data_IF_594785255912
#
_entry.id   IF_594785255912
#
_cell.length_a   1.000
_cell.length_b   1.000
_cell.length_c   1.000
_cell.angle_alpha   90.00
_cell.angle_beta   90.00
_cell.angle_gamma   90.00
#
_symmetry.space_group_name_H-M   'P 1'
#
loop_
_entity.id
_entity.type
_entity.pdbx_description
1 polymer ?
#
# COMPACT_ATOMS: atom_id res chain seq x y z
N UNK A 1 -33.05 -54.83 -12.02
CA UNK A 1 -31.98 -55.17 -11.36
C UNK A 1 -32.18 -56.61 -11.49
N UNK A 2 -31.18 -57.27 -11.97
CA UNK A 2 -31.17 -59.19 -12.21
C UNK A 2 -30.39 -59.07 -10.92
N UNK A 3 -30.93 -60.40 -10.24
CA UNK A 3 -30.73 -60.62 -8.97
C UNK A 3 -29.43 -61.21 -8.75
N UNK A 4 -28.65 -61.45 -9.85
CA UNK A 4 -27.05 -61.79 -9.92
C UNK A 4 -25.96 -60.62 -9.92
N UNK A 5 -26.58 -59.41 -10.08
CA UNK A 5 -25.93 -58.27 -9.86
C UNK A 5 -26.10 -57.71 -8.65
N UNK A 6 -27.20 -58.43 -8.06
CA UNK A 6 -26.90 -57.41 -6.86
C UNK A 6 -26.40 -58.44 -5.39
N UNK A 7 -25.93 -59.88 -6.22
CA UNK A 7 -24.75 -60.61 -5.34
C UNK A 7 -23.37 -60.06 -5.59
N UNK A 8 -23.35 -59.75 -7.16
CA UNK A 8 -21.69 -59.17 -7.28
C UNK A 8 -21.75 -57.59 -6.27
N UNK A 9 -22.50 -57.12 -6.43
CA UNK A 9 -22.02 -56.07 -5.87
C UNK A 9 -22.05 -56.04 -4.48
N UNK A 10 -22.42 -57.24 -3.57
CA UNK A 10 -22.60 -57.44 -2.31
C UNK A 10 -21.31 -57.81 -1.95
N UNK A 11 -20.32 -59.06 -2.96
CA UNK A 11 -19.66 -59.75 -2.83
C UNK A 11 -18.61 -58.64 -3.02
N UNK A 12 -18.65 -57.55 -4.21
CA UNK A 12 -17.87 -56.30 -3.93
C UNK A 12 -17.33 -55.60 -2.49
N UNK A 13 -18.84 -55.04 -2.04
CA UNK A 13 -19.08 -54.25 -0.99
C UNK A 13 -18.17 -55.02 0.15
N UNK A 14 -17.79 -56.47 0.84
CA UNK A 14 -18.08 -57.37 1.53
C UNK A 14 -16.84 -57.28 1.48
N UNK A 15 -15.86 -57.35 0.05
CA UNK A 15 -14.58 -57.12 0.23
C UNK A 15 -13.65 -56.16 0.51
N UNK A 16 -14.66 -54.68 -0.03
CA UNK A 16 -14.36 -53.53 0.22
C UNK A 16 -14.04 -53.04 1.79
N UNK A 17 -14.89 -53.57 2.45
CA UNK A 17 -15.31 -54.01 4.02
C UNK A 17 -14.24 -54.46 4.37
N UNK A 18 -13.53 -55.50 3.83
CA UNK A 18 -12.39 -56.09 4.47
C UNK A 18 -11.33 -55.11 4.02
N UNK A 19 -10.96 -54.28 3.32
CA UNK A 19 -9.95 -53.12 2.76
C UNK A 19 -10.01 -52.01 3.62
N UNK A 20 -10.74 -51.36 4.75
CA UNK A 20 -10.68 -50.24 5.29
C UNK A 20 -9.95 -50.12 6.32
N UNK A 21 -9.25 -49.35 6.22
CA UNK A 21 -8.67 -48.96 7.84
C UNK A 21 -9.93 -48.79 8.62
N UNK A 22 -9.01 -49.33 10.38
CA UNK A 22 -9.95 -49.05 11.26
C UNK A 22 -10.31 -46.87 12.15
N UNK A 23 -11.35 -47.21 12.19
CA UNK A 23 -11.49 -45.44 12.65
C UNK A 23 -11.38 -45.30 13.84
N UNK A 24 -10.95 -46.00 14.39
CA UNK A 24 -9.90 -45.95 15.81
C UNK A 24 -9.33 -47.40 15.99
N UNK A 25 -7.64 -46.85 16.11
CA UNK A 25 -7.13 -45.79 16.38
C UNK A 25 -6.53 -45.34 14.77
N UNK A 26 -6.32 -45.86 13.73
CA UNK A 26 -5.87 -45.62 12.62
C UNK A 26 -6.23 -44.19 11.89
N UNK A 27 -7.54 -44.15 11.78
CA UNK A 27 -7.43 -42.70 10.17
C UNK A 27 -8.01 -41.55 12.01
N UNK A 28 -7.92 -41.70 13.06
CA UNK A 28 -8.05 -40.48 14.23
C UNK A 28 -6.41 -39.84 14.32
N UNK A 29 -5.74 -41.27 14.52
CA UNK A 29 -4.21 -40.08 14.40
C UNK A 29 -3.81 -39.93 13.21
N UNK A 30 -3.78 -39.99 11.82
CA UNK A 30 -3.93 -39.34 10.72
C UNK A 30 -4.51 -38.10 10.66
N UNK A 31 -6.06 -38.20 10.41
CA UNK A 31 -6.26 -36.77 10.92
C UNK A 31 -6.12 -36.12 12.20
N UNK A 32 -5.36 -36.34 13.19
CA UNK A 32 -4.73 -35.49 14.33
C UNK A 32 -3.10 -34.92 13.80
N UNK A 33 -2.38 -35.80 13.06
CA UNK A 33 -1.42 -35.34 12.41
C UNK A 33 -1.17 -34.58 11.55
N UNK A 34 -2.27 -34.54 10.50
CA UNK A 34 -2.45 -33.79 9.52
C UNK A 34 -3.31 -32.25 10.01
N UNK A 35 -4.11 -32.37 11.14
CA UNK A 35 -4.54 -31.19 11.75
C UNK A 35 -3.12 -30.41 12.42
N UNK A 36 -2.54 -31.08 13.23
CA UNK A 36 -1.04 -30.51 13.55
C UNK A 36 -0.56 -30.22 12.87
N UNK A 37 0.11 -30.83 11.57
CA UNK A 37 0.82 -30.34 10.36
C UNK A 37 0.11 -28.81 9.51
N UNK A 38 -1.22 -28.71 9.50
CA UNK A 38 -1.47 -27.57 8.92
C UNK A 38 -1.09 -26.73 10.23
N UNK A 39 -1.80 -26.50 11.51
CA UNK A 39 -1.39 -25.73 12.41
C UNK A 39 -0.37 -25.08 12.55
N UNK A 40 0.81 -25.87 12.51
CA UNK A 40 1.93 -25.81 12.00
C UNK A 40 3.06 -24.49 11.23
N UNK A 41 2.25 -25.50 9.41
CA UNK A 41 2.15 -24.58 8.81
C UNK A 41 1.93 -22.94 8.72
N UNK A 42 0.16 -22.73 9.42
CA UNK A 42 -0.39 -21.60 9.56
C UNK A 42 0.62 -20.41 10.40
N UNK A 43 1.40 -21.10 11.73
CA UNK A 43 2.01 -20.68 12.99
C UNK A 43 3.52 -20.40 11.35
N UNK A 44 4.36 -21.25 10.88
CA UNK A 44 5.33 -20.54 9.95
C UNK A 44 4.51 -19.60 9.37
N UNK A 45 4.19 -19.66 8.96
CA UNK A 45 3.58 -18.56 7.32
C UNK A 45 3.02 -16.95 8.70
N UNK A 46 2.51 -17.35 9.76
CA UNK A 46 1.92 -16.15 10.67
C UNK A 46 3.54 -15.58 11.00
N UNK A 47 4.60 -16.41 11.20
CA UNK A 47 5.61 -15.73 11.95
C UNK A 47 6.60 -15.34 11.40
N UNK A 48 6.58 -16.05 9.97
CA UNK A 48 7.97 -16.00 8.72
C UNK A 48 7.56 -14.58 7.87
N UNK A 49 6.59 -15.13 7.10
CA UNK A 49 5.82 -14.08 5.96
C UNK A 49 4.87 -12.77 6.98
N UNK A 50 4.27 -13.14 7.76
CA UNK A 50 3.72 -11.58 8.75
C UNK A 50 2.73 -11.33 7.72
N UNK A 51 1.39 -10.13 8.13
CA UNK A 51 0.73 -10.04 7.29
C UNK A 51 0.85 -8.34 7.53
N UNK A 52 0.74 -7.87 5.99
CA UNK A 52 0.80 -6.35 5.77
C UNK A 52 0.52 -5.52 6.68
N UNK A 53 0.76 -4.46 7.86
CA UNK A 53 0.08 -3.74 8.82
C UNK A 53 -0.77 -2.58 8.15
N UNK A 54 -1.92 -2.87 7.58
CA UNK A 54 -2.94 -1.41 6.79
C UNK A 54 -2.87 -0.33 7.98
N UNK A 55 -3.44 1.02 7.57
CA UNK A 55 -3.57 1.94 8.63
C UNK A 55 -5.10 1.42 9.22
N UNK A 56 -4.74 2.38 10.31
CA UNK A 56 -6.20 2.25 10.89
C UNK A 56 -7.48 2.93 10.04
N UNK A 57 -8.43 2.50 9.90
CA UNK A 57 -9.38 2.86 9.04
C UNK A 57 -9.95 4.40 9.06
N UNK A 58 -9.52 5.22 8.49
CA UNK A 58 -10.26 6.68 8.54
C UNK A 58 -11.04 7.01 7.81
N UNK A 59 -12.27 7.06 8.55
CA UNK A 59 -13.64 7.96 7.46
C UNK A 59 -13.26 9.33 6.54
N UNK A 60 -12.32 9.90 7.30
CA UNK A 60 -11.56 11.19 6.82
C UNK A 60 -10.55 10.84 5.48
N UNK A 61 -10.30 10.10 5.28
CA UNK A 61 -9.52 9.93 4.28
C UNK A 61 -10.00 8.99 3.12
N UNK A 62 -10.18 9.80 1.93
CA UNK A 62 -10.67 9.42 0.94
C UNK A 62 -9.84 9.25 -0.46
N UNK A 63 -8.48 9.23 -0.09
CA UNK A 63 -7.50 8.51 -0.98
C UNK A 63 -7.73 7.30 -1.25
N UNK A 64 -7.49 6.16 -0.05
CA UNK A 64 -7.88 4.70 1.17
C UNK A 64 -9.00 4.68 -0.42
N UNK A 65 -8.35 3.22 -0.98
CA UNK A 65 -9.01 2.53 -1.92
C UNK A 65 -9.14 1.22 -1.20
N UNK A 66 -10.49 1.05 -0.71
CA UNK A 66 -10.92 -0.58 -0.25
C UNK A 66 -10.57 -1.44 -1.03
N UNK A 67 -9.78 -2.52 -1.09
CA UNK A 67 -9.89 -3.60 -1.86
C UNK A 67 -10.26 -4.81 -0.85
N UNK A 68 -11.09 -5.66 -1.16
CA UNK A 68 -11.24 -7.06 -0.37
C UNK A 68 -10.01 -8.41 -1.08
N UNK A 69 -9.81 -8.96 -0.18
CA UNK A 69 -9.26 -9.69 0.10
C UNK A 69 -8.83 -10.90 -1.34
N UNK A 70 -7.86 -11.65 -1.28
CA UNK A 70 -7.98 -12.32 -2.63
C UNK A 70 -9.18 -13.51 -3.09
N UNK A 71 -9.97 -13.74 -2.03
CA UNK A 71 -10.75 -14.97 -2.30
C UNK A 71 -12.05 -14.13 -2.72
N UNK A 72 -12.45 -12.29 -2.70
CA UNK A 72 -13.22 -11.60 -3.03
C UNK A 72 -13.31 -11.17 -4.37
N UNK A 73 -11.84 -10.67 -4.71
CA UNK A 73 -11.37 -9.88 -5.80
C UNK A 73 -12.23 -10.00 -6.91
N UNK A 74 -12.83 -11.63 -7.39
CA UNK A 74 -13.33 -11.77 -8.55
C UNK A 74 -14.99 -11.27 -8.14
N UNK A 75 -15.52 -11.35 -6.93
CA UNK A 75 -16.85 -10.31 -6.97
C UNK A 75 -16.80 -8.99 -6.58
N UNK A 76 -15.35 -8.60 -6.48
CA UNK A 76 -14.96 -6.94 -6.13
C UNK A 76 -15.37 -6.57 -8.07
N UNK A 77 -14.51 -7.25 -8.87
CA UNK A 77 -14.65 -7.16 -10.07
C UNK A 77 -16.19 -7.31 -10.73
N UNK A 78 -16.27 -8.49 -10.66
CA UNK A 78 -17.91 -8.28 -10.83
C UNK A 78 -19.08 -7.51 -10.82
N UNK A 79 -19.15 -6.75 -9.22
CA UNK A 79 -19.72 -5.92 -9.34
C UNK A 79 -19.31 -4.58 -9.94
N UNK A 80 -17.97 -4.37 -9.91
CA UNK A 80 -17.33 -3.22 -11.18
C UNK A 80 -17.82 -3.59 -12.24
N UNK A 81 -18.32 -4.62 -12.83
CA UNK A 81 -18.54 -4.52 -14.60
C UNK A 81 -20.25 -4.62 -14.22
N UNK A 82 -21.24 -5.06 -13.25
CA UNK A 82 -22.27 -5.10 -13.33
C UNK A 82 -22.79 -3.63 -13.11
N UNK A 83 -21.67 -2.61 -12.55
CA UNK A 83 -21.85 -1.40 -12.01
C UNK A 83 -22.16 -0.46 -13.51
N UNK A 84 -21.65 -1.10 -14.49
CA UNK A 84 -21.17 -0.56 -15.83
C UNK A 84 -22.83 -0.69 -16.90
N UNK A 85 -23.75 -1.45 -16.29
CA UNK A 85 -25.06 -1.70 -17.34
C UNK A 85 -25.91 -0.71 -16.73
N UNK A 86 -26.47 0.44 -17.45
CA UNK A 86 -26.90 1.40 -17.71
C UNK A 86 -28.08 1.19 -16.84
N UNK A 87 -28.93 -0.06 -16.81
CA UNK A 87 -30.61 0.03 -15.97
C UNK A 87 -29.98 -0.86 -14.72
N UNK A 88 -28.96 -0.92 -14.55
CA UNK A 88 -29.10 -2.52 -13.30
C UNK A 88 -27.91 -2.13 -12.93
N UNK A 89 -26.90 -1.66 -13.16
CA UNK A 89 -25.70 -0.95 -12.33
C UNK A 89 -26.49 0.31 -11.19
N UNK A 90 -27.82 1.02 -11.32
CA UNK A 90 -28.29 1.11 -10.32
C UNK A 90 -28.99 1.02 -8.97
N UNK A 91 -28.91 -0.31 -9.34
CA UNK A 91 -29.14 -1.28 -7.87
C UNK A 91 -28.38 -2.29 -7.60
N UNK A 92 -27.35 -1.71 -6.88
CA UNK A 92 -26.04 -2.43 -6.49
C UNK A 92 -26.60 -3.64 -5.68
N UNK A 93 -27.76 -3.44 -4.70
CA UNK A 93 -28.46 -4.86 -4.04
C UNK A 93 -28.73 -5.97 -4.82
N UNK A 94 -29.08 -5.72 -5.91
CA UNK A 94 -29.59 -7.08 -6.82
C UNK A 94 -28.52 -7.89 -7.20
N UNK A 95 -27.43 -7.46 -7.33
CA UNK A 95 -26.21 -7.78 -7.42
C UNK A 95 -25.47 -8.43 -5.97
N UNK A 96 -25.63 -7.83 -5.01
CA UNK A 96 -24.82 -8.25 -3.93
C UNK A 96 -25.82 -9.02 -3.24
N UNK A 97 -27.13 -9.16 -3.19
CA UNK A 97 -27.99 -9.95 -2.55
C UNK A 97 -28.90 -11.05 -3.15
N UNK A 98 -29.31 -10.53 -4.28
CA UNK A 98 -30.17 -11.32 -5.54
C UNK A 98 -29.18 -12.30 -5.62
N UNK A 99 -28.05 -12.13 -6.53
CA UNK A 99 -26.85 -13.39 -7.18
C UNK A 99 -26.26 -14.36 -6.70
N UNK A 100 -26.02 -14.18 -5.30
CA UNK A 100 -25.49 -14.47 -4.25
C UNK A 100 -26.49 -16.21 -3.67
N UNK A 101 -27.87 -15.32 -3.76
CA UNK A 101 -28.93 -15.88 -2.81
C UNK A 101 -29.35 -17.04 -3.76
N UNK A 102 -29.61 -16.66 -5.26
CA UNK A 102 -29.97 -17.14 -6.84
C UNK A 102 -28.91 -18.79 -6.41
N UNK A 103 -27.70 -18.27 -6.60
CA UNK A 103 -26.46 -19.36 -6.35
C UNK A 103 -26.41 -19.86 -5.32
N UNK A 104 -26.59 -19.67 -3.93
CA UNK A 104 -27.06 -20.66 -2.65
C UNK A 104 -28.12 -21.56 -2.94
N UNK A 105 -29.13 -20.73 -3.41
CA UNK A 105 -30.62 -21.41 -3.87
C UNK A 105 -30.24 -22.34 -4.63
N UNK A 106 -29.48 -22.51 -6.05
CA UNK A 106 -29.61 -22.97 -7.36
C UNK A 106 -28.50 -24.82 -6.62
N UNK A 107 -27.54 -24.10 -5.97
CA UNK A 107 -26.58 -25.26 -4.94
C UNK A 107 -27.70 -26.22 -4.09
N UNK A 108 -28.38 -25.27 -3.08
CA UNK A 108 -29.41 -26.47 -2.38
C UNK A 108 -30.59 -26.99 -3.16
N UNK A 109 -30.61 -26.74 -4.03
CA UNK A 109 -31.67 -27.31 -5.11
C UNK A 109 -30.66 -28.35 -6.60
N UNK A 110 -29.45 -28.39 -6.22
CA UNK A 110 -28.77 -29.13 -6.85
C UNK A 110 -28.95 -30.91 -6.53
N UNK A 111 -29.02 -31.15 -5.36
CA UNK A 111 -29.52 -32.98 -5.88
C UNK A 111 -31.22 -33.09 -6.74
N UNK A 112 -31.98 -32.04 -6.46
CA UNK A 112 -33.30 -32.56 -7.11
C UNK A 112 -32.92 -31.75 -8.85
N UNK A 113 -32.14 -31.29 -9.06
CA UNK A 113 -31.69 -30.55 -10.55
C UNK A 113 -31.03 -31.90 -11.15
N UNK A 114 -29.69 -32.03 -10.75
CA UNK A 114 -28.92 -33.52 -10.94
C UNK A 114 -29.05 -34.39 -10.59
N UNK A 115 -30.09 -35.67 -10.77
CA UNK A 115 -30.57 -36.61 -10.63
C UNK A 115 -29.95 -38.06 -11.31
N UNK A 116 -28.52 -37.17 -11.49
CA UNK A 116 -27.96 -38.64 -12.51
C UNK A 116 -27.93 -39.64 -11.30
N UNK A 117 -27.95 -40.90 -11.83
CA UNK A 117 -27.57 -42.01 -11.52
C UNK A 117 -26.08 -42.62 -11.51
N UNK A 118 -25.53 -41.78 -12.20
CA UNK A 118 -23.60 -41.43 -12.17
C UNK A 118 -23.20 -41.15 -10.90
N UNK A 119 -22.98 -41.67 -10.41
CA UNK A 119 -21.20 -41.38 -9.12
C UNK A 119 -20.02 -40.87 -9.63
N UNK A 120 -19.66 -41.70 -10.91
CA UNK A 120 -18.33 -41.14 -11.14
C UNK A 120 -18.60 -39.67 -11.87
N UNK A 121 -17.38 -38.79 -11.46
CA UNK A 121 -17.81 -37.39 -11.38
C UNK A 121 -17.49 -37.20 -13.33
N UNK A 122 -16.95 -37.78 -13.76
CA UNK A 122 -16.65 -37.99 -15.61
C UNK A 122 -18.09 -38.25 -16.36
N UNK A 123 -19.06 -38.83 -15.76
CA UNK A 123 -19.42 -39.21 -16.60
C UNK A 123 -20.77 -37.59 -16.29
N UNK A 124 -20.64 -36.80 -15.52
CA UNK A 124 -21.44 -35.89 -15.34
C UNK A 124 -21.23 -34.38 -16.24
N UNK A 125 -20.82 -34.84 -17.48
CA UNK A 125 -20.93 -33.62 -18.43
C UNK A 125 -21.55 -32.41 -18.15
N UNK A 126 -22.41 -32.10 -17.98
CA UNK A 126 -22.83 -30.90 -17.38
C UNK A 126 -22.52 -30.25 -16.10
N UNK A 127 -22.99 -31.05 -15.47
CA UNK A 127 -22.40 -30.56 -13.39
C UNK A 127 -20.57 -30.12 -14.22
N UNK A 128 -20.06 -30.63 -14.87
CA UNK A 128 -18.43 -30.17 -14.87
C UNK A 128 -18.34 -29.50 -15.43
N UNK A 129 -18.99 -29.12 -16.65
CA UNK A 129 -19.22 -28.12 -17.96
C UNK A 129 -19.62 -26.66 -17.31
N UNK A 130 -20.60 -26.86 -15.75
CA UNK A 130 -21.12 -25.80 -15.68
C UNK A 130 -19.66 -25.08 -14.48
N UNK A 131 -19.50 -26.27 -13.71
CA UNK A 131 -18.53 -25.67 -12.27
C UNK A 131 -17.12 -25.46 -13.20
N UNK A 132 -16.46 -25.40 -14.49
CA UNK A 132 -15.52 -25.10 -14.78
C UNK A 132 -15.77 -23.71 -15.33
N UNK A 133 -16.70 -23.57 -15.99
CA UNK A 133 -17.07 -22.00 -16.27
C UNK A 133 -17.24 -21.54 -15.28
N UNK A 134 -17.61 -21.53 -14.00
CA UNK A 134 -18.03 -20.87 -12.87
C UNK A 134 -16.30 -20.49 -12.16
N UNK A 135 -15.73 -21.59 -12.04
CA UNK A 135 -13.95 -21.55 -11.50
C UNK A 135 -13.12 -21.03 -12.51
N UNK A 136 -13.41 -21.10 -13.97
CA UNK A 136 -12.35 -20.73 -14.73
C UNK A 136 -12.81 -18.49 -14.37
N UNK A 137 -14.74 -18.33 -14.28
CA UNK A 137 -15.21 -17.18 -13.67
C UNK A 137 -14.36 -16.29 -13.13
N UNK A 138 -14.58 -17.11 -11.83
CA UNK A 138 -13.58 -16.62 -10.60
C UNK A 138 -12.09 -16.28 -11.06
N UNK A 139 -11.45 -17.30 -11.58
CA UNK A 139 -9.72 -16.71 -11.51
C UNK A 139 -10.00 -15.46 -12.29
N UNK A 140 -10.47 -15.50 -13.87
CA UNK A 140 -10.52 -14.78 -15.04
C UNK A 140 -10.80 -13.27 -14.08
N UNK A 141 -11.87 -13.15 -13.53
CA UNK A 141 -12.06 -12.28 -12.70
C UNK A 141 -11.21 -11.54 -11.52
N UNK A 142 -10.71 -12.32 -11.04
CA UNK A 142 -9.35 -12.23 -10.38
C UNK A 142 -8.32 -11.26 -10.66
N UNK A 143 -7.88 -11.97 -11.67
CA UNK A 143 -6.78 -11.84 -12.66
C UNK A 143 -6.89 -10.22 -13.20
N UNK A 144 -7.76 -10.04 -13.65
CA UNK A 144 -8.17 -8.39 -14.39
C UNK A 144 -8.93 -7.26 -12.94
N UNK A 145 -8.83 -7.77 -11.81
CA UNK A 145 -9.39 -6.62 -10.42
C UNK A 145 -9.13 -5.51 -10.72
N UNK A 146 -7.50 -5.35 -10.89
CA UNK A 146 -6.86 -3.66 -10.72
C UNK A 146 -6.95 -3.44 -11.80
N UNK A 147 -7.30 -3.85 -13.14
CA UNK A 147 -7.75 -3.03 -14.12
C UNK A 147 -8.94 -2.57 -14.13
N UNK A 148 -9.20 -0.76 -14.93
CA UNK A 148 -9.99 0.21 -14.27
C UNK A 148 -10.73 -0.62 -15.59
N UNK A 149 -12.26 -0.35 -15.36
CA UNK A 149 -13.44 -0.69 -16.37
C UNK A 149 -13.90 0.36 -17.35
N UNK A 150 -13.18 1.81 -16.89
CA UNK A 150 -13.39 2.98 -17.69
C UNK A 150 -12.21 4.30 -17.78
N UNK A 151 -12.15 4.51 -18.32
CA UNK A 151 -11.00 5.79 -18.32
C UNK A 151 -11.50 7.30 -18.66
N UNK A 152 -12.44 7.78 -18.27
CA UNK A 152 -12.96 9.09 -17.92
C UNK A 152 -13.95 8.89 -19.46
N UNK A 153 -15.02 9.81 -19.94
CA UNK A 153 -15.96 9.66 -20.65
C UNK A 153 -15.06 9.91 -21.90
N UNK A 154 -15.16 8.28 -22.70
CA UNK A 154 -14.72 7.43 -23.71
C UNK A 154 -14.96 6.14 -24.12
N UNK A 155 -14.51 5.71 -25.13
CA UNK A 155 -14.20 4.08 -25.42
C UNK A 155 -13.27 3.63 -24.77
N UNK A 156 -13.33 2.74 -23.59
CA UNK A 156 -12.53 1.83 -23.49
C UNK A 156 -12.24 0.67 -23.58
N UNK A 157 -11.38 0.02 -24.69
CA UNK A 157 -11.38 -1.23 -25.03
C UNK A 157 -11.24 -2.24 -24.44
N UNK A 158 -10.16 -2.05 -23.33
CA UNK A 158 -9.92 -3.18 -21.95
C UNK A 158 -11.42 -2.94 -21.37
N UNK A 159 -11.69 -1.90 -21.00
CA UNK A 159 -13.39 -2.11 -20.04
C UNK A 159 -14.28 -2.67 -21.15
N UNK A 160 -14.38 -3.00 -21.95
CA UNK A 160 -14.96 -3.57 -23.30
C UNK A 160 -15.08 -5.15 -23.11
N UNK A 161 -13.95 -5.41 -23.20
CA UNK A 161 -13.39 -6.48 -23.12
C UNK A 161 -13.45 -7.42 -22.06
N UNK A 162 -13.34 -6.60 -20.90
CA UNK A 162 -13.74 -7.17 -19.65
C UNK A 162 -15.04 -8.07 -19.23
N UNK A 163 -16.55 -6.70 -20.01
CA UNK A 163 -17.56 -6.90 -19.72
C UNK A 163 -17.75 -8.46 -20.52
N UNK A 164 -17.56 -8.34 -21.58
CA UNK A 164 -17.26 -9.48 -22.81
C UNK A 164 -17.17 -10.78 -22.14
N UNK A 165 -16.04 -11.09 -21.71
CA UNK A 165 -15.07 -12.07 -21.08
C UNK A 165 -15.65 -12.56 -20.06
N UNK A 166 -16.17 -11.59 -18.85
CA UNK A 166 -16.48 -11.65 -17.34
C UNK A 166 -18.13 -12.09 -17.22
N UNK A 167 -18.80 -11.74 -18.01
CA UNK A 167 -20.41 -11.22 -18.08
C UNK A 167 -20.92 -12.08 -19.17
N UNK A 168 -20.59 -11.75 -20.08
CA UNK A 168 -21.75 -12.33 -21.81
C UNK A 168 -21.34 -13.76 -21.92
N UNK A 169 -19.73 -14.23 -22.11
CA UNK A 169 -19.77 -15.48 -22.49
C UNK A 169 -19.69 -16.50 -21.47
N UNK A 170 -19.66 -16.38 -20.10
CA UNK A 170 -20.18 -16.93 -19.15
C UNK A 170 -21.27 -17.47 -19.20
N UNK A 171 -22.50 -16.36 -19.32
CA UNK A 171 -23.97 -16.43 -19.45
C UNK A 171 -24.19 -17.31 -20.68
N UNK A 172 -23.65 -16.92 -21.66
CA UNK A 172 -23.97 -17.65 -23.19
C UNK A 172 -23.44 -19.33 -22.82
N UNK A 173 -21.99 -19.39 -21.83
CA UNK A 173 -22.16 -20.88 -21.95
C UNK A 173 -22.56 -21.88 -20.72
N UNK A 174 -23.22 -20.88 -19.91
CA UNK A 174 -24.02 -21.43 -18.89
C UNK A 174 -26.13 -22.08 -20.15
N UNK A 175 -25.81 -20.53 -20.72
CA UNK A 175 -27.25 -21.01 -21.46
C UNK A 175 -27.09 -21.87 -22.35
N UNK A 176 -25.69 -22.20 -23.05
CA UNK A 176 -25.91 -23.15 -24.03
C UNK A 176 -25.90 -24.45 -23.52
N UNK A 177 -25.31 -25.00 -22.51
CA UNK A 177 -25.15 -26.06 -21.37
C UNK A 177 -26.32 -26.18 -21.04
N UNK A 178 -27.11 -25.51 -20.81
CA UNK A 178 -28.46 -25.84 -20.26
C UNK A 178 -29.35 -26.28 -21.11
N UNK A 179 -29.40 -25.24 -22.33
CA UNK A 179 -30.28 -25.81 -23.23
C UNK A 179 -29.58 -27.03 -24.39
N UNK A 180 -28.84 -27.58 -24.18
CA UNK A 180 -28.25 -29.15 -24.47
C UNK A 180 -28.65 -30.49 -23.52
N UNK A 181 -28.90 -29.75 -22.37
CA UNK A 181 -28.90 -30.54 -21.19
C UNK A 181 -30.68 -30.64 -21.32
N UNK A 182 -31.15 -29.77 -21.18
CA UNK A 182 -33.04 -29.62 -21.08
C UNK A 182 -33.54 -29.64 -21.61
N UNK A 183 -33.35 -29.19 -23.30
CA UNK A 183 -33.74 -29.00 -24.49
C UNK A 183 -33.79 -29.70 -25.39
N UNK A 184 -32.60 -30.43 -25.66
CA UNK A 184 -31.99 -31.12 -26.32
C UNK A 184 -32.30 -32.79 -26.30
N UNK A 185 -31.99 -33.16 -24.87
CA UNK A 185 -32.25 -34.46 -24.20
C UNK A 185 -31.36 -35.23 -24.76
N UNK A 186 -30.69 -35.54 -25.66
CA UNK A 186 -29.68 -36.14 -26.94
C UNK A 186 -28.38 -35.52 -27.18
N UNK A 187 -28.14 -34.68 -26.37
CA UNK A 187 -26.81 -33.35 -26.99
C UNK A 187 -25.42 -34.68 -26.54
N UNK A 188 -24.70 -35.08 -27.65
CA UNK A 188 -23.48 -36.28 -27.46
C UNK A 188 -22.39 -35.29 -26.14
N UNK A 189 -21.87 -35.86 -25.27
CA UNK A 189 -21.11 -36.08 -24.78
C UNK A 189 -19.65 -34.98 -24.78
N UNK A 190 -19.56 -35.07 -26.26
CA UNK A 190 -18.21 -34.53 -26.78
C UNK A 190 -19.00 -33.03 -27.52
N UNK A 191 -20.11 -32.94 -27.57
CA UNK A 191 -20.33 -31.35 -27.93
C UNK A 191 -20.50 -30.71 -26.24
N UNK A 192 -20.80 -31.30 -25.85
CA UNK A 192 -20.83 -30.63 -24.46
C UNK A 192 -19.72 -30.20 -23.68
N UNK A 193 -18.73 -30.66 -23.92
CA UNK A 193 -17.35 -31.07 -23.93
C UNK A 193 -16.73 -29.67 -24.83
N UNK A 194 -16.83 -29.72 -25.67
CA UNK A 194 -16.28 -28.69 -26.78
C UNK A 194 -16.89 -27.31 -26.42
N UNK A 195 -18.91 -26.95 -26.39
CA UNK A 195 -18.92 -25.63 -25.57
C UNK A 195 -18.61 -25.27 -24.22
N UNK A 196 -18.28 -26.29 -23.49
CA UNK A 196 -17.35 -25.83 -22.10
C UNK A 196 -16.33 -25.13 -22.69
N UNK A 197 -15.05 -26.38 -23.10
CA UNK A 197 -13.72 -25.92 -23.85
C UNK A 197 -13.96 -24.03 -24.44
N UNK A 198 -14.78 -24.52 -25.60
CA UNK A 198 -14.95 -23.06 -26.49
C UNK A 198 -15.10 -21.91 -25.38
N UNK A 199 -16.07 -22.50 -24.68
CA UNK A 199 -16.37 -20.55 -23.54
C UNK A 199 -14.80 -20.31 -22.58
N UNK A 200 -14.64 -21.81 -21.81
CA UNK A 200 -13.59 -21.43 -21.13
C UNK A 200 -12.37 -20.52 -21.98
N UNK A 201 -11.82 -21.15 -23.29
CA UNK A 201 -11.12 -20.67 -24.07
C UNK A 201 -10.73 -19.15 -24.24
N UNK A 202 -12.57 -18.97 -24.88
CA UNK A 202 -12.53 -17.28 -25.40
C UNK A 202 -12.79 -16.61 -23.99
N UNK A 203 -12.96 -16.80 -22.55
CA UNK A 203 -12.91 -16.32 -21.36
C UNK A 203 -11.61 -16.07 -21.38
N UNK A 204 -10.77 -17.15 -21.41
CA UNK A 204 -8.98 -16.47 -20.87
C UNK A 204 -8.14 -15.91 -21.90
N UNK A 205 -9.10 -16.12 -23.35
CA UNK A 205 -8.36 -15.29 -24.24
C UNK A 205 -8.75 -13.40 -23.78
N UNK A 206 -10.01 -13.36 -23.98
CA UNK A 206 -10.01 -11.90 -23.46
C UNK A 206 -9.35 -11.39 -22.14
N UNK A 207 -9.73 -12.00 -21.33
CA UNK A 207 -8.93 -12.02 -20.18
C UNK A 207 -7.29 -11.63 -20.31
N UNK A 208 -6.34 -12.23 -21.24
CA UNK A 208 -5.44 -12.11 -21.66
C UNK A 208 -4.84 -10.82 -22.64
N UNK A 209 -5.97 -11.07 -23.40
CA UNK A 209 -6.03 -9.25 -24.31
C UNK A 209 -6.48 -8.15 -23.10
N UNK A 210 -6.79 -8.46 -22.62
CA UNK A 210 -7.46 -7.56 -21.35
C UNK A 210 -5.89 -6.84 -20.46
N UNK A 211 -5.53 -7.88 -20.14
CA UNK A 211 -4.14 -7.57 -19.63
C UNK A 211 -2.79 -7.16 -20.67
N UNK A 212 -2.58 -7.63 -21.59
CA UNK A 212 -2.19 -6.99 -22.91
C UNK A 212 -2.09 -5.68 -23.30
N UNK A 213 -3.97 -4.88 -23.35
CA UNK A 213 -4.00 -3.80 -23.63
C UNK A 213 -4.36 -2.87 -22.65
N UNK A 214 -4.39 -3.64 -21.44
CA UNK A 214 -4.71 -2.47 -19.99
C UNK A 214 -2.97 -1.45 -20.00
N UNK A 215 -3.44 -0.47 -19.61
CA UNK A 215 -2.19 0.66 -19.00
C UNK A 215 -1.58 0.09 -18.25
N UNK A 216 -0.33 -0.06 -18.19
CA UNK A 216 -0.12 -0.22 -17.00
C UNK A 216 -0.13 0.84 -15.80
N UNK A 217 -0.94 0.58 -14.96
CA UNK A 217 -1.29 0.72 -13.21
C UNK A 217 0.32 1.47 -12.86
N UNK A 218 0.44 2.42 -12.85
CA UNK A 218 1.42 2.79 -11.81
C UNK A 218 0.88 2.40 -10.81
N UNK A 219 1.62 1.32 -9.42
CA UNK A 219 1.34 1.38 -8.32
C UNK A 219 2.02 2.72 -7.59
N UNK A 220 1.13 3.61 -7.32
CA UNK A 220 1.68 4.66 -6.43
C UNK A 220 1.52 3.98 -5.05
N UNK A 221 2.51 3.00 -4.45
CA UNK A 221 2.93 2.64 -3.68
C UNK A 221 3.07 3.46 -2.47
N UNK A 222 1.77 4.32 -2.14
CA UNK A 222 2.08 5.11 -0.79
C UNK A 222 2.20 4.28 0.39
N UNK A 223 3.74 4.29 0.40
CA UNK A 223 4.23 3.47 1.34
C UNK A 223 4.08 3.88 2.84
N UNK A 224 2.73 3.05 3.09
CA UNK A 224 1.47 3.23 4.59
C UNK A 224 3.17 2.83 5.61
N UNK A 225 3.37 3.23 6.51
CA UNK A 225 4.59 3.19 7.66
C UNK A 225 3.68 1.86 8.04
N UNK A 226 4.15 0.24 7.79
CA UNK A 226 3.82 -0.57 8.68
C UNK A 226 4.58 -0.98 9.03
N UNK A 227 6.09 -0.56 9.78
CA UNK A 227 6.82 -1.13 10.73
C UNK A 227 6.74 0.21 11.61
N UNK A 228 7.18 -0.53 12.81
CA UNK A 228 7.31 0.42 14.01
C UNK A 228 8.54 1.87 13.44
N UNK A 229 9.62 0.92 12.79
CA UNK A 229 10.44 1.75 12.55
C UNK A 229 10.14 2.88 11.16
N UNK A 230 9.69 2.66 10.39
CA UNK A 230 8.79 3.03 9.65
C UNK A 230 7.78 4.66 9.87
N UNK A 231 7.02 3.87 10.89
CA UNK A 231 6.24 4.84 11.77
C UNK A 231 7.40 5.91 12.85
N UNK A 232 8.16 5.41 13.24
CA UNK A 232 8.98 6.37 14.08
C UNK A 232 9.44 7.53 12.99
N UNK A 233 10.13 6.88 11.68
CA UNK A 233 10.53 7.86 10.67
C UNK A 233 9.43 8.79 9.99
N UNK A 234 8.17 8.10 9.81
CA UNK A 234 7.42 9.06 9.29
C UNK A 234 6.65 10.34 9.97
N UNK A 235 6.30 10.01 11.41
CA UNK A 235 6.04 10.84 12.25
C UNK A 235 7.16 11.31 12.57
N UNK A 236 8.62 11.58 12.30
CA UNK A 236 9.64 12.27 12.66
C UNK A 236 9.22 13.53 11.51
N UNK A 237 9.32 12.71 9.78
CA UNK A 237 9.14 13.86 9.22
C UNK A 237 7.89 14.77 9.12
N UNK A 238 6.86 13.96 9.48
CA UNK A 238 5.61 14.73 9.61
C UNK A 238 5.95 15.89 10.94
N UNK A 239 6.64 15.49 11.61
CA UNK A 239 6.96 16.47 13.16
C UNK A 239 7.33 17.61 12.45
N UNK A 240 8.58 17.27 12.47
CA UNK A 240 9.81 17.83 10.91
C UNK A 240 8.85 19.25 10.31
N UNK A 241 7.53 18.72 9.70
CA UNK A 241 7.11 19.93 8.52
C UNK A 241 6.33 20.58 9.16
N UNK A 242 5.42 20.30 10.16
CA UNK A 242 3.98 20.77 10.96
C UNK A 242 4.54 20.94 12.38
N UNK A 243 5.19 21.18 13.28
CA UNK A 243 5.41 20.98 14.18
C UNK A 243 6.95 21.58 15.02
N UNK A 244 7.71 21.90 14.20
CA UNK A 244 9.02 21.98 14.69
C UNK A 244 8.98 23.58 15.22
N UNK A 245 7.88 24.06 14.48
CA UNK A 245 8.52 25.90 13.95
C UNK A 245 7.71 26.97 15.63
N UNK A 246 6.66 25.87 16.33
CA UNK A 246 6.22 26.14 17.57
C UNK A 246 7.06 24.98 18.41
N UNK A 247 6.94 24.04 18.44
CA UNK A 247 7.73 23.16 19.86
C UNK A 247 8.94 22.88 19.89
N UNK A 248 10.29 23.42 18.88
CA UNK A 248 11.32 23.04 18.49
C UNK A 248 11.80 21.49 17.96
N UNK A 249 12.82 21.35 17.69
CA UNK A 249 12.90 20.04 17.08
C UNK A 249 13.45 18.37 18.36
N UNK A 250 13.35 19.54 19.62
CA UNK A 250 12.86 17.98 20.59
C UNK A 250 12.54 18.70 21.57
N UNK A 251 11.09 19.07 20.89
CA UNK A 251 9.75 19.57 21.77
C UNK A 251 9.98 20.21 23.50
N UNK A 252 11.00 20.93 23.40
CA UNK A 252 11.68 21.65 25.10
C UNK A 252 10.95 23.11 25.04
N UNK A 253 10.37 23.60 23.73
CA UNK A 253 9.63 24.70 23.65
C UNK A 253 8.76 25.61 24.71
N UNK A 254 9.49 26.63 25.55
CA UNK A 254 8.60 26.95 26.85
C UNK A 254 8.10 28.85 26.28
N UNK A 255 8.81 29.10 25.22
CA UNK A 255 7.96 30.09 24.74
C UNK A 255 7.95 30.33 23.40
N UNK A 256 7.46 31.06 22.46
CA UNK A 256 6.89 30.50 21.24
C UNK A 256 8.06 32.09 20.30
N UNK A 257 8.93 31.59 19.66
CA UNK A 257 9.52 32.75 19.01
C UNK A 257 9.90 32.24 17.91
N UNK A 258 9.73 33.62 16.52
CA UNK A 258 9.51 33.73 15.11
C UNK A 258 8.46 33.38 14.70
N UNK A 259 6.95 33.02 15.37
CA UNK A 259 6.31 33.01 14.58
C UNK A 259 4.64 34.23 14.99
N UNK A 260 4.58 34.80 13.44
CA UNK A 260 3.23 35.91 13.37
C UNK A 260 2.15 35.04 14.09
N UNK A 261 2.04 36.03 14.89
CA UNK A 261 0.34 36.02 16.21
C UNK A 261 0.80 34.86 17.31
N UNK A 262 2.15 34.49 17.18
CA UNK A 262 1.87 33.74 18.60
C UNK A 262 3.24 34.06 19.47
N UNK A 263 3.99 35.12 18.94
CA UNK A 263 5.19 35.60 19.66
C UNK A 263 5.29 35.68 21.03
N UNK A 264 6.32 35.31 21.73
CA UNK A 264 6.40 35.33 23.38
C UNK A 264 4.93 34.78 24.15
N UNK A 265 4.57 33.55 23.67
CA UNK A 265 3.34 32.98 24.01
C UNK A 265 3.67 31.51 24.78
N UNK A 266 3.66 31.52 26.11
CA UNK A 266 4.34 30.67 26.83
C UNK A 266 3.52 28.66 26.37
N UNK A 267 4.21 28.20 25.95
CA UNK A 267 3.50 26.73 26.33
C UNK A 267 4.38 25.68 26.92
N UNK A 268 3.85 24.72 26.73
CA UNK A 268 4.08 23.32 28.06
C UNK A 268 5.30 22.99 27.05
N UNK A 269 6.56 22.33 27.48
CA UNK A 269 6.99 21.42 26.57
C UNK A 269 6.47 19.85 26.93
N UNK A 270 6.41 19.42 25.37
CA UNK A 270 5.77 18.32 24.81
C UNK A 270 6.13 17.28 25.52
N UNK A 271 7.68 17.46 25.08
CA UNK A 271 8.74 15.88 25.75
C UNK A 271 8.61 16.22 26.84
N UNK A 272 8.43 16.81 28.03
CA UNK A 272 8.38 16.58 29.27
C UNK A 272 7.02 15.96 29.90
N UNK A 273 8.28 15.23 31.10
CA UNK A 273 6.98 14.24 31.53
C UNK A 273 5.65 14.59 32.01
N UNK A 274 5.27 16.02 32.28
CA UNK A 274 3.94 16.69 32.33
C UNK A 274 3.12 16.09 31.09
N UNK A 275 3.53 16.25 29.85
CA UNK A 275 2.94 15.60 28.95
C UNK A 275 2.75 14.25 28.27
N UNK A 276 4.35 13.47 28.44
CA UNK A 276 3.87 12.12 27.78
C UNK A 276 3.85 10.97 29.24
N UNK A 277 3.36 11.54 30.63
CA UNK A 277 3.74 10.22 31.49
C UNK A 277 1.73 10.62 32.24
N UNK A 278 1.27 11.83 31.58
CA UNK A 278 -0.22 12.10 31.91
C UNK A 278 -1.22 12.16 30.88
N UNK A 279 -0.90 12.25 29.46
CA UNK A 279 -1.76 11.87 28.48
C UNK A 279 -1.42 10.53 27.71
N UNK A 280 -2.14 9.80 27.57
CA UNK A 280 -1.81 8.48 26.63
C UNK A 280 -2.25 8.73 24.85
N UNK A 281 -2.25 7.96 24.87
CA UNK A 281 -1.75 8.08 23.20
C UNK A 281 -2.93 8.55 22.40
N UNK A 282 -4.00 7.82 22.65
CA UNK A 282 -5.66 8.76 22.13
C UNK A 282 -5.47 10.14 22.71
N UNK A 283 -5.19 10.70 23.91
CA UNK A 283 -5.16 11.95 24.05
C UNK A 283 -4.43 12.98 23.41
N UNK A 284 -2.76 11.91 23.27
CA UNK A 284 -1.85 13.09 22.43
C UNK A 284 -2.60 12.97 20.80
N UNK A 285 -3.47 12.03 20.06
CA UNK A 285 -4.08 12.12 19.20
C UNK A 285 -4.77 13.34 19.12
N UNK A 286 -6.15 12.90 20.06
CA UNK A 286 -6.95 14.16 19.93
C UNK A 286 -6.64 15.70 20.40
N UNK A 287 -5.50 15.90 20.70
CA UNK A 287 -4.71 17.04 21.14
C UNK A 287 -4.13 17.79 19.41
N UNK A 288 -3.77 17.13 18.44
CA UNK A 288 -3.74 17.07 17.59
C UNK A 288 -4.56 17.75 16.67
N UNK A 289 -5.33 16.41 16.44
CA UNK A 289 -6.70 16.41 15.62
C UNK A 289 -7.55 17.75 16.14
N UNK A 290 -8.27 18.30 17.11
CA UNK A 290 -8.76 19.22 17.58
C UNK A 290 -8.15 20.40 17.77
N UNK A 291 -6.74 20.23 18.00
CA UNK A 291 -5.88 21.43 18.23
C UNK A 291 -5.90 22.52 19.76
N UNK A 292 -5.73 23.06 20.24
CA UNK A 292 -5.90 23.52 21.42
C UNK A 292 -5.72 24.93 21.03
N UNK A 293 -7.36 25.97 20.19
CA UNK A 293 -7.19 27.50 20.06
C UNK A 293 -6.67 28.31 21.17
N UNK A 294 -7.05 28.39 22.15
CA UNK A 294 -6.81 29.42 23.03
C UNK A 294 -5.36 28.74 23.38
N UNK A 295 -4.42 28.10 22.94
CA UNK A 295 -3.37 27.83 23.47
C UNK A 295 -2.88 28.34 21.95
N UNK A 296 -3.37 28.35 21.51
CA UNK A 296 -2.46 28.95 19.23
C UNK A 296 -1.93 27.97 18.60
N UNK A 297 -2.94 26.75 18.98
CA UNK A 297 -2.70 25.45 18.37
C UNK A 297 -4.08 24.96 17.38
N UNK A 298 -3.49 25.21 16.35
CA UNK A 298 -4.60 24.95 15.12
C UNK A 298 -4.97 23.80 14.97
N UNK A 299 -6.56 23.42 14.25
CA UNK A 299 -6.50 21.40 14.44
C UNK A 299 -5.89 21.36 13.22
N UNK A 300 -4.96 19.96 13.55
CA UNK A 300 -4.79 19.26 12.27
C UNK A 300 -5.37 17.94 11.50
N UNK A 301 -6.04 17.92 12.86
CA UNK A 301 -7.32 16.52 11.86
C UNK A 301 -7.84 16.94 10.87
N UNK A 302 -7.40 16.14 9.23
CA UNK A 302 -7.77 16.50 7.83
C UNK A 302 -9.79 16.31 8.02
N UNK A 303 -10.36 15.98 9.31
CA UNK A 303 -12.29 16.21 9.44
C UNK A 303 -11.96 17.61 9.69
N UNK A 304 -11.45 18.54 10.26
CA UNK A 304 -11.48 19.83 10.68
C UNK A 304 -10.54 21.33 10.25
N UNK A 305 -9.84 20.26 9.39
CA UNK A 305 -8.52 21.06 8.43
C UNK A 305 -8.40 20.38 7.09
N UNK A 306 -8.90 20.81 6.24
CA UNK A 306 -8.77 20.31 4.79
C UNK A 306 -7.56 19.70 4.46
N UNK A 307 -6.86 20.48 4.27
CA UNK A 307 -4.95 20.55 4.56
C UNK A 307 -4.19 19.77 5.58
N UNK A 308 -4.76 19.66 6.26
CA UNK A 308 -4.91 18.52 7.61
C UNK A 308 -4.12 17.29 7.66
N UNK A 309 -3.61 16.91 8.75
CA UNK A 309 -3.21 15.27 8.87
C UNK A 309 -4.09 14.49 8.90
N UNK A 310 -4.29 12.98 8.24
CA UNK A 310 -4.91 11.91 8.35
C UNK A 310 -5.11 11.41 9.71
N UNK A 311 -5.99 10.23 10.30
CA UNK A 311 -5.61 9.89 11.72
C UNK A 311 -3.98 9.14 11.51
N UNK A 312 -3.74 7.91 10.71
CA UNK A 312 -2.39 7.21 10.69
C UNK A 312 -1.41 8.48 10.99
N UNK A 313 -1.35 9.54 10.14
CA UNK A 313 -0.02 10.84 10.09
C UNK A 313 0.41 11.03 11.32
N UNK A 314 -1.08 11.46 12.08
CA UNK A 314 -1.18 12.08 13.22
C UNK A 314 -0.36 11.12 14.66
N UNK A 315 -0.87 9.56 14.33
CA UNK A 315 -0.68 8.45 15.04
C UNK A 315 0.63 8.26 14.88
N UNK A 316 1.38 8.16 13.91
CA UNK A 316 3.18 8.16 13.16
C UNK A 316 3.23 9.34 13.64
N UNK A 317 3.00 10.58 13.94
CA UNK A 317 3.83 11.47 15.27
C UNK A 317 3.63 11.03 16.47
N UNK A 318 2.61 10.88 17.44
CA UNK A 318 2.42 10.27 18.69
C UNK A 318 3.37 9.13 18.56
N UNK A 319 3.61 8.20 17.78
CA UNK A 319 4.64 6.95 17.79
C UNK A 319 6.40 7.71 17.61
N UNK A 320 6.39 8.89 17.51
CA UNK A 320 7.60 9.18 16.78
C UNK A 320 7.63 10.10 18.31
N UNK A 321 6.73 10.71 18.91
CA UNK A 321 7.10 11.35 20.59
C UNK A 321 7.21 10.37 21.64
N UNK A 322 6.58 9.69 21.41
CA UNK A 322 6.70 8.14 22.62
C UNK A 322 8.04 7.68 22.08
N UNK A 323 8.51 7.16 21.67
CA UNK A 323 10.00 6.54 21.05
C UNK A 323 10.92 7.12 21.60
N UNK A 324 11.16 8.59 20.95
CA UNK A 324 12.17 9.48 21.01
C UNK A 324 12.29 10.17 22.40
N UNK A 325 10.96 10.43 23.57
CA UNK A 325 11.00 11.58 24.03
C UNK A 325 10.92 10.76 25.82
N UNK A 326 9.82 9.54 25.59
CA UNK A 326 9.42 9.01 26.86
C UNK A 326 10.23 7.76 26.56
N UNK A 327 10.81 7.96 27.94
CA UNK A 327 12.15 6.71 28.57
C UNK A 327 11.09 5.58 29.06
N UNK A 328 10.21 5.23 29.36
CA UNK A 328 9.17 4.21 28.76
C UNK A 328 9.53 3.32 27.83
N UNK A 329 10.03 3.77 26.72
CA UNK A 329 9.68 3.14 25.17
C UNK A 329 11.26 2.72 25.13
N UNK A 330 11.71 1.69 24.50
CA UNK A 330 13.46 1.66 24.11
C UNK A 330 13.07 1.84 22.82
N UNK A 331 13.99 3.08 21.81
CA UNK A 331 14.28 2.82 20.79
C UNK A 331 14.56 2.24 19.56
N UNK A 332 14.12 1.55 18.72
CA UNK A 332 14.42 0.52 18.14
C UNK A 332 15.84 1.00 17.35
N UNK A 333 16.34 -0.48 17.18
CA UNK A 333 17.82 0.02 16.12
C UNK A 333 17.75 0.42 14.79
N UNK A 334 17.31 1.92 14.35
CA UNK A 334 16.80 2.19 12.93
C UNK A 334 17.99 2.50 12.26
N UNK A 335 17.63 2.32 10.83
CA UNK A 335 18.61 3.08 10.08
C UNK A 335 18.90 4.27 10.07
N UNK A 336 20.20 4.85 9.94
CA UNK A 336 20.31 6.19 9.50
C UNK A 336 19.85 6.72 8.54
N UNK A 337 19.33 8.24 9.21
CA UNK A 337 18.70 9.12 7.61
C UNK A 337 18.76 8.92 6.49
N UNK A 338 20.30 8.53 6.12
CA UNK A 338 20.79 8.44 4.65
C UNK A 338 21.72 7.36 4.46
N UNK A 339 22.14 6.46 3.62
CA UNK A 339 23.45 5.87 3.34
C UNK A 339 24.22 5.94 4.31
N UNK A 340 25.29 5.53 4.66
CA UNK A 340 26.47 6.21 4.52
C UNK A 340 27.18 6.35 3.32
N UNK A 341 27.88 7.29 3.25
CA UNK A 341 28.99 6.95 2.17
C UNK A 341 29.68 6.45 1.82
N UNK A 342 30.21 4.97 0.55
CA UNK A 342 31.30 5.08 0.96
C UNK A 342 32.65 5.50 -0.03
N UNK A 343 33.49 5.22 0.24
CA UNK A 343 34.70 6.49 -0.31
C UNK A 343 35.10 6.32 -1.89
N UNK A 344 34.83 7.55 -2.56
CA UNK A 344 34.18 7.51 -3.63
C UNK A 344 33.07 7.67 -4.37
N UNK A 345 31.89 7.54 -3.57
CA UNK A 345 30.66 7.54 -4.18
C UNK A 345 30.14 8.84 -4.29
N UNK A 346 29.92 9.23 -5.01
CA UNK A 346 28.78 10.98 -5.13
C UNK A 346 27.55 10.56 -4.67
N UNK A 347 27.28 11.67 -3.56
CA UNK A 347 25.70 11.52 -3.32
C UNK A 347 25.07 11.89 -4.18
N UNK A 348 23.37 11.78 -4.37
CA UNK A 348 22.54 11.51 -5.07
C UNK A 348 21.20 12.47 -4.39
N UNK A 349 21.04 13.45 -4.98
CA UNK A 349 19.52 14.30 -4.31
C UNK A 349 18.86 13.49 -3.53
N UNK A 350 18.07 12.48 -4.28
CA UNK A 350 17.24 11.70 -4.00
C UNK A 350 17.40 10.77 -2.57
N UNK A 351 18.43 10.19 -2.92
CA UNK A 351 18.88 9.50 -2.02
C UNK A 351 19.18 9.95 -0.60
N UNK A 352 20.38 10.92 -0.87
CA UNK A 352 21.22 11.64 0.11
C UNK A 352 20.51 13.16 0.65
N UNK A 353 19.94 14.06 -0.10
CA UNK A 353 20.43 14.90 0.11
C UNK A 353 18.41 15.69 0.28
N UNK A 354 17.61 14.58 -0.25
CA UNK A 354 15.83 15.34 0.74
C UNK A 354 15.83 14.58 1.34
N UNK A 355 16.61 13.71 2.09
CA UNK A 355 15.81 13.02 3.65
C UNK A 355 16.07 14.25 4.52
N UNK A 356 17.53 14.86 4.19
CA UNK A 356 17.93 15.99 5.24
C UNK A 356 17.58 17.07 4.70
N UNK A 357 16.82 17.36 3.83
CA UNK A 357 16.30 18.89 3.25
C UNK A 357 14.53 18.57 4.22
N UNK A 358 14.36 17.69 3.62
CA UNK A 358 12.71 17.39 4.38
C UNK A 358 12.63 17.24 5.77
N UNK A 359 14.11 16.52 6.22
CA UNK A 359 14.15 16.48 8.02
C UNK A 359 13.96 17.77 8.90
N UNK A 360 15.32 19.08 7.95
CA UNK A 360 15.85 19.81 8.66
C UNK A 360 15.82 21.30 8.57
N UNK A 361 15.10 21.15 6.96
CA UNK A 361 15.09 22.93 6.44
C UNK A 361 13.47 23.01 5.48
N UNK A 362 13.09 22.05 5.35
CA UNK A 362 11.62 22.20 4.67
C UNK A 362 10.50 22.81 5.50
N UNK A 363 10.49 22.83 7.16
CA UNK A 363 9.75 23.41 7.66
C UNK A 363 10.19 24.84 7.62
N UNK A 364 10.80 25.90 7.38
CA UNK A 364 11.02 26.96 7.52
C UNK A 364 10.95 27.55 5.73
N UNK A 365 11.88 26.58 4.76
CA UNK A 365 11.86 26.89 3.22
C UNK A 365 11.09 26.22 2.28
N UNK A 366 10.15 26.96 2.77
CA UNK A 366 8.60 26.46 1.52
C UNK A 366 7.64 27.93 1.37
N UNK A 367 6.60 27.32 0.70
CA UNK A 367 5.99 28.98 0.67
C UNK A 367 5.36 29.36 1.46
N UNK A 368 5.09 30.70 1.50
CA UNK A 368 4.34 31.46 2.81
C UNK A 368 5.24 31.67 3.94
N UNK A 369 6.19 31.39 3.62
CA UNK A 369 7.15 31.74 4.84
C UNK A 369 8.45 32.64 4.59
N UNK A 370 8.51 33.49 5.70
CA UNK A 370 9.53 34.61 5.74
C UNK A 370 11.41 33.54 5.99
N UNK A 371 11.29 33.53 4.46
CA UNK A 371 12.57 32.60 3.82
C UNK A 371 13.38 33.14 3.36
N UNK A 372 13.32 34.14 2.43
CA UNK A 372 14.06 34.87 1.57
C UNK A 372 13.74 34.59 -0.04
N UNK A 373 12.39 34.11 -0.19
CA UNK A 373 11.34 33.41 -1.23
C UNK A 373 12.59 31.97 -1.44
N UNK A 374 13.16 31.54 -0.67
CA UNK A 374 14.20 30.42 -0.60
C UNK A 374 13.27 28.75 -0.82
N UNK A 375 13.44 28.07 -1.41
CA UNK A 375 12.05 26.65 -1.23
C UNK A 375 13.21 25.68 -1.67
N UNK A 376 12.88 24.84 -0.48
CA UNK A 376 13.85 23.41 -0.87
C UNK A 376 12.64 22.23 -0.75
N UNK A 377 11.30 22.51 -1.49
CA UNK A 377 10.41 21.32 -1.45
C UNK A 377 10.82 20.09 -2.64
N UNK A 378 11.56 20.53 -3.34
CA UNK A 378 12.08 19.70 -4.87
C UNK A 378 13.45 20.06 -5.20
N UNK A 379 13.98 19.20 -5.98
CA UNK A 379 15.44 19.36 -6.50
C UNK A 379 15.78 20.68 -7.32
N UNK A 380 13.94 21.04 -8.22
CA UNK A 380 14.42 22.29 -8.80
C UNK A 380 14.00 23.70 -7.97
N UNK A 381 13.34 23.58 -7.23
CA UNK A 381 13.28 24.53 -6.14
C UNK A 381 14.76 24.92 -5.11
N UNK A 382 15.64 23.80 -4.78
CA UNK A 382 16.71 23.88 -4.12
C UNK A 382 17.93 24.91 -4.92
N UNK A 383 17.40 24.67 -6.28
CA UNK A 383 18.90 25.09 -6.76
C UNK A 383 18.76 26.63 -7.51
N UNK A 384 17.07 26.70 -7.89
CA UNK A 384 16.43 28.07 -8.81
C UNK A 384 15.68 28.86 -8.17
N UNK A 385 15.37 28.74 -6.75
CA UNK A 385 14.62 29.44 -5.79
C UNK A 385 15.38 30.29 -5.14
N UNK A 386 14.70 31.53 -4.37
CA UNK A 386 15.50 32.71 -3.33
C UNK A 386 15.34 34.14 -4.11
N UNK A 387 15.54 34.92 -2.97
CA UNK A 387 15.78 36.45 -3.73
C UNK A 387 17.71 36.79 -3.78
N UNK A 388 18.71 35.71 -3.44
CA UNK A 388 19.79 35.45 -3.44
C UNK A 388 20.25 34.54 -4.44
N UNK A 389 19.33 34.09 -5.12
CA UNK A 389 20.31 33.21 -6.56
C UNK A 389 21.36 33.46 -7.24
N UNK A 390 22.46 32.78 -7.31
CA UNK A 390 22.16 31.51 -7.02
C UNK A 390 23.13 31.54 -5.98
N UNK A 391 22.16 30.21 -4.95
CA UNK A 391 22.42 29.93 -3.36
C UNK A 391 23.61 28.63 -3.57
N UNK A 392 23.38 27.99 -4.65
CA UNK A 392 24.00 26.53 -4.82
C UNK A 392 24.51 27.14 -6.46
N UNK A 393 26.16 26.35 -6.44
CA UNK A 393 26.73 26.65 -8.15
C UNK A 393 27.56 25.16 -7.81
N UNK A 394 27.41 24.70 -8.65
CA UNK A 394 28.39 23.55 -9.02
C UNK A 394 29.35 23.73 -8.90
N UNK A 395 30.07 22.42 -8.51
CA UNK A 395 31.77 22.62 -8.23
C UNK A 395 32.11 23.84 -7.64
N UNK A 396 31.92 24.60 -6.89
CA UNK A 396 31.72 25.50 -5.83
C UNK A 396 31.64 25.23 -4.63
N UNK A 397 32.78 25.59 -3.71
CA UNK A 397 33.06 25.32 -2.25
C UNK A 397 32.45 26.27 -1.65
N UNK A 398 32.28 27.85 -2.24
CA UNK A 398 32.03 29.16 -2.00
C UNK A 398 30.74 29.26 -1.79
N UNK A 399 29.87 28.10 -2.59
CA UNK A 399 27.94 28.23 -2.13
C UNK A 399 27.08 28.99 -0.94
N UNK A 400 26.85 29.89 -1.19
CA UNK A 400 26.09 30.25 -0.23
C UNK A 400 25.57 29.52 0.82
N UNK A 401 24.92 28.33 0.35
CA UNK A 401 24.32 27.09 1.15
C UNK A 401 25.27 26.42 2.34
N UNK A 402 26.79 26.27 1.60
CA UNK A 402 27.55 25.64 1.85
C UNK A 402 28.27 26.53 2.78
N UNK A 403 28.20 27.76 2.99
CA UNK A 403 28.61 28.75 4.04
C UNK A 403 27.46 29.03 5.41
N UNK A 404 26.62 28.87 4.98
CA UNK A 404 25.57 29.07 5.77
C UNK A 404 25.18 28.01 6.60
N UNK A 405 25.18 26.79 6.37
CA UNK A 405 25.49 25.38 7.14
C UNK A 405 26.46 25.04 7.88
N UNK A 406 27.73 25.99 7.66
CA UNK A 406 29.24 25.60 8.12
C UNK A 406 29.29 26.51 8.86
N UNK A 407 28.27 27.47 9.66
CA UNK A 407 28.25 28.65 10.61
C UNK A 407 28.20 29.50 10.07
N UNK A 408 28.60 30.50 8.88
CA UNK A 408 29.35 31.51 8.34
C UNK A 408 27.75 32.67 7.67
N UNK A 409 27.85 33.57 8.60
CA UNK A 409 27.14 34.54 7.94
C UNK A 409 27.53 35.04 6.48
N UNK A 410 26.73 35.55 5.91
CA UNK A 410 26.53 36.45 4.23
C UNK A 410 26.49 37.49 4.99
N UNK A 411 27.66 38.61 4.53
CA UNK A 411 27.55 40.01 4.98
C UNK A 411 27.65 40.73 3.67
N UNK A 412 27.23 42.25 3.34
CA UNK A 412 27.30 42.98 1.81
C UNK A 412 28.45 43.73 1.98
N UNK A 413 28.57 44.31 1.11
CA UNK A 413 30.17 44.98 0.85
C UNK A 413 30.13 46.52 1.77
N UNK A 414 28.97 46.29 2.69
CA UNK A 414 28.45 47.66 3.88
C UNK A 414 29.28 47.10 5.31
N UNK A 415 29.08 45.61 5.40
CA UNK A 415 29.55 44.92 6.25
C UNK A 415 27.81 44.30 7.14
N UNK A 416 26.92 44.45 6.81
CA UNK A 416 25.83 44.16 7.50
C UNK A 416 25.16 42.80 6.81
N UNK A 417 24.44 42.49 7.67
CA UNK A 417 24.14 40.77 7.43
C UNK A 417 23.09 40.68 6.22
N UNK A 418 23.17 39.88 5.25
CA UNK A 418 22.35 39.69 4.31
C UNK A 418 21.92 38.15 4.47
N UNK A 419 22.33 37.19 5.13
CA UNK A 419 21.70 35.53 5.12
C UNK A 419 22.87 35.27 6.32
N UNK A 420 21.84 34.67 7.57
CA UNK A 420 22.60 34.32 8.67
C UNK A 420 22.47 32.56 8.47
N UNK A 421 23.29 32.37 10.05
CA UNK A 421 23.86 31.05 10.03
C UNK A 421 22.24 30.15 9.72
N UNK A 422 22.47 28.81 9.32
CA UNK A 422 21.21 28.30 8.68
C UNK A 422 21.55 26.33 9.29
N UNK A 423 20.91 25.36 9.90
CA UNK A 423 20.03 26.18 10.56
C UNK A 423 20.09 27.02 11.96
N UNK A 424 18.55 28.14 12.01
CA UNK A 424 19.14 29.07 12.99
C UNK A 424 19.09 28.68 14.66
N UNK A 425 18.58 27.86 15.09
CA UNK A 425 18.45 27.32 16.42
C UNK A 425 19.43 25.85 16.82
N UNK A 426 20.02 25.25 15.29
CA UNK A 426 20.61 24.22 15.58
C UNK A 426 22.03 23.98 14.51
N UNK A 427 23.16 23.34 15.25
CA UNK A 427 24.14 23.13 14.35
C UNK A 427 24.02 21.52 13.51
N UNK A 428 23.83 21.93 12.64
CA UNK A 428 24.05 20.69 11.31
C UNK A 428 25.41 19.64 12.00
N UNK A 429 25.24 18.06 11.80
CA UNK A 429 26.21 17.07 12.26
C UNK A 429 27.43 17.38 11.16
N UNK A 430 28.04 16.75 11.28
CA UNK A 430 29.56 17.26 10.32
C UNK A 430 29.57 16.09 9.06
N UNK A 431 28.52 15.16 9.17
CA UNK A 431 28.53 14.03 8.40
C UNK A 431 27.32 14.43 7.41
N UNK A 432 26.46 15.09 7.53
CA UNK A 432 25.29 16.31 6.62
C UNK A 432 25.89 16.74 6.00
N UNK A 433 26.82 18.12 6.46
CA UNK A 433 27.53 19.30 5.93
C UNK A 433 28.50 18.28 5.15
N UNK A 434 29.34 17.21 5.30
CA UNK A 434 30.06 16.63 4.56
C UNK A 434 29.51 15.83 2.84
N UNK A 435 27.99 15.54 3.41
CA UNK A 435 27.06 14.94 2.36
C UNK A 435 26.72 16.50 1.46
N UNK A 436 26.59 17.40 1.66
CA UNK A 436 26.27 18.31 1.29
C UNK A 436 27.25 18.67 0.17
N UNK A 437 28.21 19.08 0.73
CA UNK A 437 29.56 19.49 -0.29
C UNK A 437 29.93 18.88 -0.84
N UNK A 438 30.08 17.19 -0.95
CA UNK A 438 30.46 16.43 -1.70
C UNK A 438 28.83 15.94 -3.20
N UNK A 439 28.05 16.18 -2.62
CA UNK A 439 26.64 16.50 -3.86
C UNK A 439 27.25 17.89 -4.58
N UNK A 440 27.34 19.22 -4.08
CA UNK A 440 27.68 20.23 -4.82
C UNK A 440 29.13 20.45 -5.49
N UNK A 441 30.02 19.72 -4.73
CA UNK A 441 30.88 19.73 -5.65
C UNK A 441 31.16 18.69 -6.46
N UNK A 442 29.94 17.62 -6.95
CA UNK A 442 30.23 16.72 -7.78
C UNK A 442 29.12 17.00 -8.73
N UNK A 443 28.52 18.43 -9.35
CA UNK A 443 27.71 19.01 -9.90
C UNK A 443 26.31 18.50 -9.54
N UNK A 444 25.79 18.60 -8.65
CA UNK A 444 24.63 18.20 -7.92
C UNK A 444 23.86 16.98 -8.92
N UNK A 445 23.98 15.39 -8.70
CA UNK A 445 23.71 14.44 -9.13
C UNK A 445 22.37 14.46 -8.92
N UNK A 446 21.16 14.40 -9.85
CA UNK A 446 19.57 14.26 -8.89
C UNK A 446 19.26 13.18 -8.67
N UNK A 447 19.46 11.78 -9.34
CA UNK A 447 19.30 10.42 -9.50
C UNK A 447 20.10 9.69 -8.85
N UNK A 448 19.58 8.65 -8.49
CA UNK A 448 21.04 7.43 -8.29
C UNK A 448 22.16 7.04 -9.55
N UNK A 449 21.45 6.94 -10.37
CA UNK A 449 21.66 6.47 -11.38
C UNK A 449 22.44 7.78 -11.87
N UNK A 450 22.24 9.12 -11.81
CA UNK A 450 23.46 10.18 -12.23
C UNK A 450 24.69 10.18 -11.46
N UNK A 451 24.39 9.74 -10.21
CA UNK A 451 25.35 9.67 -9.15
C UNK A 451 26.10 8.65 -9.22
N UNK A 452 25.88 7.47 -10.10
CA UNK A 452 26.50 6.58 -10.13
C UNK A 452 27.34 6.87 -11.16
N UNK A 453 27.08 6.84 -12.21
CA UNK A 453 27.85 7.57 -12.71
C UNK A 453 28.96 8.72 -13.08
N UNK A 454 29.11 9.37 -11.68
CA UNK A 454 30.12 10.31 -11.70
C UNK A 454 30.98 9.60 -10.48
N UNK A 455 30.52 8.15 -9.85
CA UNK A 455 31.47 7.95 -8.57
C UNK A 455 32.52 7.29 -9.17
N UNK A 456 33.66 7.25 -8.57
CA UNK A 456 34.83 6.46 -8.78
C UNK A 456 34.56 4.67 -7.91
N UNK A 457 35.06 3.97 -8.72
CA UNK A 457 34.96 2.34 -8.12
C UNK A 457 35.78 2.18 -7.56
N UNK A 458 36.17 2.12 -6.25
CA UNK A 458 36.96 1.74 -5.37
C UNK A 458 37.94 0.66 -5.93
N UNK A 459 39.11 0.86 -6.08
CA UNK A 459 40.44 -0.08 -6.34
C UNK A 459 40.35 -1.13 -5.80
N UNK A 460 39.67 -2.53 -6.05
CA UNK A 460 39.69 -3.46 -4.84
C UNK A 460 41.83 -3.65 -4.05
N UNK A 461 42.19 -3.44 -2.80
CA UNK A 461 43.50 -3.43 -2.64
C UNK A 461 43.40 -4.98 -2.76
N UNK A 462 45.05 -5.58 -3.68
CA UNK A 462 45.29 -7.02 -3.57
C UNK A 462 45.44 -7.53 -2.08
N UNK A 463 44.99 -8.21 -1.59
CA UNK A 463 45.17 -9.02 -0.33
C UNK A 463 45.95 -9.18 -0.59
N UNK A 464 46.60 -9.52 0.56
CA UNK A 464 47.98 -9.81 0.88
C UNK A 464 47.97 -11.11 1.42
#
# INVERSE_FOLDING_TARGET
MKDEQKEIIKKRYDISLQKGERFWPDSIFKDALMALAILLILVLLATFIGVPVEPKADPSDTSYVPRPEWYFLFLFKFLALYGQIPLVGKIEWLATVIIPGIFIGLLVCLPFIDRSPYRYYGKRKFALGFMAIFVTSMVCLTYISDIPTTLGEGFYLPGILQTIGGLVIPVLGYSLLALMNFVFKKAPAKSMIWATVGTVVLMAGLTGATLALAPAVAVEETSVASTLTDQIIAGQDLYSVNCVECHGDDGKVTTIEGVEGLEGKLVMPINGHDVLYTLDDASLAEVIVYGRPDAGMNPFGKAYNSEGLTKSEIDYIVTFMRFTWDDRFELPPMAPLFPALVAGEVPSYEVHIAPIVKRYCVSCHRAGKDNGNYLMTSYEEILNTGDNVPLITAADENSILLKVIQEQNILDEAGEEIIGVMPPKKVLGANIVDVFMRWIMNSMPQTAEDAAAQSTTPTALPTP
#
